data_IF_204041103392
#
_entry.id   IF_204041103392
#
_cell.length_a   1.000
_cell.length_b   1.000
_cell.length_c   1.000
_cell.angle_alpha   90.00
_cell.angle_beta   90.00
_cell.angle_gamma   90.00
#
_symmetry.space_group_name_H-M   'P 1'
#
loop_
_entity.id
_entity.type
_entity.pdbx_description
1 polymer ?
#
# COMPACT_ATOMS: atom_id res chain seq x y z
N UNK A 1 29.09 -8.73 35.09
CA UNK A 1 28.63 -7.73 34.19
C UNK A 1 27.01 -8.72 33.78
N UNK A 2 26.16 -7.66 33.51
CA UNK A 2 24.48 -8.02 33.21
C UNK A 2 24.10 -8.10 31.86
N UNK A 3 24.07 -9.43 31.88
CA UNK A 3 23.27 -9.91 30.41
C UNK A 3 22.22 -9.01 30.04
N UNK A 4 22.78 -8.66 28.61
CA UNK A 4 21.62 -7.84 27.70
C UNK A 4 20.93 -8.97 27.01
N UNK A 5 20.16 -9.28 27.70
CA UNK A 5 19.32 -10.45 26.31
C UNK A 5 18.19 -9.72 25.72
N UNK A 6 19.39 -9.59 24.49
CA UNK A 6 18.08 -9.03 23.13
C UNK A 6 17.42 -10.02 22.96
N UNK A 7 15.86 -9.63 23.09
CA UNK A 7 14.43 -10.35 22.58
C UNK A 7 14.49 -10.15 21.73
N UNK A 8 15.01 -11.59 20.88
CA UNK A 8 14.83 -12.28 19.25
C UNK A 8 13.71 -12.05 18.53
N UNK A 9 12.95 -11.72 19.34
CA UNK A 9 11.76 -11.37 18.53
C UNK A 9 11.74 -10.46 17.25
N UNK A 10 12.88 -10.34 16.43
CA UNK A 10 13.03 -9.55 15.16
C UNK A 10 11.92 -10.09 14.56
N UNK A 11 10.51 -9.24 13.75
CA UNK A 11 9.80 -9.34 12.64
C UNK A 11 10.22 -9.94 11.71
N UNK A 12 9.71 -11.08 12.00
CA UNK A 12 9.76 -12.63 10.93
C UNK A 12 9.13 -11.83 10.01
N UNK A 13 9.25 -11.41 8.68
CA UNK A 13 8.54 -11.43 7.51
C UNK A 13 8.05 -12.57 6.92
N UNK A 14 6.68 -13.57 6.59
CA UNK A 14 6.49 -14.79 6.37
C UNK A 14 5.90 -14.29 5.00
N UNK A 15 6.58 -15.50 4.46
CA UNK A 15 7.12 -15.17 2.73
C UNK A 15 5.73 -16.34 2.38
N UNK A 16 5.34 -16.10 0.94
CA UNK A 16 4.45 -17.06 0.42
C UNK A 16 4.95 -17.21 -1.26
N UNK A 17 3.91 -17.81 -1.80
CA UNK A 17 5.03 -18.40 -3.45
C UNK A 17 3.53 -18.08 -3.97
N UNK A 18 3.62 -17.54 -5.19
CA UNK A 18 2.10 -17.07 -6.35
C UNK A 18 2.90 -17.67 -7.43
N UNK A 19 2.06 -18.25 -7.84
CA UNK A 19 2.18 -18.69 -9.46
C UNK A 19 1.80 -17.43 -10.12
N UNK A 20 3.03 -17.34 -11.49
CA UNK A 20 2.62 -16.52 -12.34
C UNK A 20 3.08 -17.22 -13.86
N UNK A 21 1.98 -16.65 -14.91
CA UNK A 21 2.62 -17.20 -16.42
C UNK A 21 4.04 -16.65 -16.66
N UNK A 22 5.09 -17.73 -17.21
CA UNK A 22 6.10 -17.59 -17.49
C UNK A 22 6.37 -16.52 -18.49
N UNK A 23 5.51 -16.25 -19.20
CA UNK A 23 5.78 -14.42 -20.39
C UNK A 23 5.70 -13.52 -19.16
N UNK A 24 4.93 -13.52 -18.38
CA UNK A 24 4.88 -12.66 -17.31
C UNK A 24 6.12 -12.49 -16.43
N UNK A 25 6.63 -13.52 -15.76
CA UNK A 25 7.93 -13.85 -15.00
C UNK A 25 9.08 -13.24 -15.96
N UNK A 26 9.36 -13.46 -16.98
CA UNK A 26 10.31 -12.84 -17.90
C UNK A 26 10.01 -11.41 -18.30
N UNK A 27 8.81 -10.68 -18.57
CA UNK A 27 8.45 -9.31 -18.77
C UNK A 27 9.03 -8.95 -17.22
N UNK A 28 8.84 -9.51 -16.18
CA UNK A 28 9.18 -8.96 -14.61
C UNK A 28 10.61 -8.59 -14.99
N UNK A 29 11.58 -9.62 -14.71
CA UNK A 29 13.05 -10.03 -15.00
C UNK A 29 13.54 -8.57 -15.89
N UNK A 30 13.02 -8.75 -17.23
CA UNK A 30 13.69 -7.98 -18.38
C UNK A 30 13.32 -6.33 -17.72
N UNK A 31 12.46 -6.08 -16.93
CA UNK A 31 11.86 -4.57 -16.57
C UNK A 31 12.77 -4.04 -15.15
N UNK A 32 13.17 -5.36 -14.07
CA UNK A 32 13.83 -5.16 -13.10
C UNK A 32 15.41 -5.18 -13.62
N UNK A 33 15.58 -5.62 -14.85
CA UNK A 33 17.49 -5.38 -15.06
C UNK A 33 17.26 -3.62 -15.51
N UNK A 34 18.14 -3.09 -14.76
CA UNK A 34 19.01 -1.95 -14.52
C UNK A 34 18.55 -1.57 -13.32
N UNK A 35 17.58 -1.53 -12.87
CA UNK A 35 17.42 -1.28 -11.91
C UNK A 35 18.13 -1.80 -10.28
N UNK A 36 18.01 -1.20 -9.05
CA UNK A 36 18.68 -1.29 -7.91
C UNK A 36 18.14 -2.70 -7.04
N UNK A 37 17.36 -3.37 -7.53
CA UNK A 37 16.93 -4.78 -7.02
C UNK A 37 17.77 -5.96 -6.90
N UNK A 38 18.12 -6.27 -6.42
CA UNK A 38 18.97 -7.79 -6.12
C UNK A 38 18.02 -9.04 -6.25
N UNK A 39 16.52 -9.14 -6.67
CA UNK A 39 15.76 -9.97 -6.17
C UNK A 39 14.43 -10.04 -7.18
N UNK A 40 13.81 -10.60 -7.96
CA UNK A 40 12.53 -10.65 -8.95
C UNK A 40 11.75 -10.12 -7.62
N UNK A 41 11.76 -11.49 -6.42
CA UNK A 41 10.86 -11.68 -5.58
C UNK A 41 10.88 -9.97 -4.92
N UNK A 42 11.95 -9.49 -4.22
CA UNK A 42 11.50 -7.93 -3.83
C UNK A 42 11.18 -6.86 -5.07
N UNK A 43 11.46 -6.99 -6.18
CA UNK A 43 11.15 -5.87 -7.16
C UNK A 43 9.11 -6.08 -7.23
N UNK A 44 9.26 -7.72 -7.22
CA UNK A 44 7.36 -7.65 -6.99
C UNK A 44 7.10 -7.29 -5.89
N UNK A 45 7.26 -7.35 -4.70
CA UNK A 45 7.12 -7.22 -3.88
C UNK A 45 6.83 -5.30 -3.54
N UNK A 46 7.71 -4.97 -4.54
CA UNK A 46 7.51 -3.38 -4.45
C UNK A 46 6.66 -3.02 -5.25
N UNK A 47 6.24 -3.63 -6.22
CA UNK A 47 5.49 -3.14 -7.23
C UNK A 47 3.74 -3.30 -6.70
N UNK A 48 3.78 -4.68 -6.37
CA UNK A 48 2.65 -4.67 -5.37
C UNK A 48 2.34 -4.10 -4.47
N UNK A 49 2.83 -3.38 -3.37
CA UNK A 49 2.80 -2.55 -2.16
C UNK A 49 2.52 -1.24 -3.29
N UNK A 50 2.89 -0.94 -4.00
CA UNK A 50 2.87 0.67 -4.74
C UNK A 50 1.34 0.41 -5.23
N UNK A 51 1.15 -0.67 -5.81
CA UNK A 51 -0.27 -0.79 -6.45
C UNK A 51 -1.55 -0.91 -5.83
N UNK A 52 -1.04 -1.75 -4.46
CA UNK A 52 -2.05 -2.12 -3.33
C UNK A 52 -2.28 -0.61 -2.86
N UNK A 53 -1.30 0.44 -2.52
CA UNK A 53 -1.66 1.44 -1.86
C UNK A 53 -2.45 2.57 -3.03
N UNK A 54 -1.95 2.45 -3.96
CA UNK A 54 -3.06 3.41 -5.03
C UNK A 54 -4.34 3.12 -4.59
N UNK A 55 -4.57 1.82 -5.22
CA UNK A 55 -6.06 1.45 -4.84
C UNK A 55 -7.05 1.72 -3.52
N UNK A 56 -5.80 1.48 -2.63
CA UNK A 56 -6.79 1.96 -1.48
C UNK A 56 -6.59 3.71 -0.85
N UNK A 57 -5.78 4.42 -1.46
CA UNK A 57 -6.28 5.89 -1.69
C UNK A 57 -7.36 6.15 -1.99
N UNK A 58 -7.41 5.41 -3.65
CA UNK A 58 -8.61 5.41 -4.56
C UNK A 58 -10.31 5.43 -3.63
N UNK A 59 -9.97 4.23 -3.15
CA UNK A 59 -11.03 3.77 -2.42
C UNK A 59 -11.22 4.72 -1.35
N UNK A 60 -10.17 5.06 -0.35
CA UNK A 60 -10.64 5.83 0.76
C UNK A 60 -10.92 7.04 0.46
N UNK A 61 -10.55 7.82 -0.62
CA UNK A 61 -11.10 8.87 -1.49
C UNK A 61 -12.33 8.67 -2.02
N UNK A 62 -12.94 7.88 -2.32
CA UNK A 62 -13.90 7.90 -2.16
C UNK A 62 -15.21 7.79 -1.56
N UNK A 63 -14.65 7.18 -0.28
CA UNK A 63 -15.53 7.28 0.70
C UNK A 63 -15.70 7.81 1.70
N UNK A 64 -14.31 8.88 1.54
CA UNK A 64 -14.34 10.48 2.25
C UNK A 64 -15.37 11.49 1.42
N UNK A 65 -15.65 11.55 -0.02
CA UNK A 65 -16.96 11.83 -0.56
C UNK A 65 -18.06 11.36 -0.99
N UNK A 66 -18.40 10.67 -0.27
CA UNK A 66 -20.03 10.10 -0.14
C UNK A 66 -20.83 11.32 -0.26
N UNK A 67 -21.29 11.23 -0.99
CA UNK A 67 -22.89 12.02 -1.27
C UNK A 67 -23.42 12.80 0.28
N UNK A 68 -23.84 12.00 1.06
CA UNK A 68 -23.77 11.84 2.78
C UNK A 68 -22.85 12.41 3.82
N UNK A 69 -21.75 12.42 3.22
CA UNK A 69 -20.89 12.98 4.32
C UNK A 69 -21.06 14.48 3.22
N UNK A 70 -20.66 15.02 2.01
CA UNK A 70 -20.93 15.98 2.11
C UNK A 70 -21.90 16.65 2.42
N UNK A 71 -23.09 16.04 2.47
CA UNK A 71 -24.29 16.60 2.84
C UNK A 71 -24.21 17.41 4.66
N UNK A 72 -23.64 16.20 4.93
CA UNK A 72 -23.28 16.66 6.85
C UNK A 72 -22.28 17.60 6.43
N UNK A 73 -21.46 17.92 6.01
CA UNK A 73 -20.29 18.93 6.20
C UNK A 73 -20.91 20.41 5.96
N UNK A 74 -21.83 20.13 4.54
CA UNK A 74 -22.60 21.25 4.11
C UNK A 74 -23.62 21.95 5.15
N UNK A 75 -24.77 20.73 5.90
CA UNK A 75 -25.34 21.13 6.43
C UNK A 75 -24.47 22.48 8.10
N UNK A 76 -23.65 21.35 8.52
CA UNK A 76 -22.67 21.96 9.43
C UNK A 76 -22.26 23.39 9.08
N UNK A 77 -21.92 23.59 7.83
CA UNK A 77 -21.46 25.27 7.22
C UNK A 77 -22.46 25.95 7.43
N UNK A 78 -23.68 25.54 6.88
CA UNK A 78 -24.77 26.35 6.85
C UNK A 78 -25.28 26.76 8.68
N UNK A 79 -25.31 25.89 9.54
CA UNK A 79 -25.14 25.71 10.64
C UNK A 79 -24.75 27.01 11.85
N UNK A 80 -22.75 27.09 10.80
CA UNK A 80 -22.31 28.00 11.28
C UNK A 80 -22.09 29.14 10.84
N UNK A 81 -23.29 29.26 9.75
CA UNK A 81 -23.45 30.86 8.81
C UNK A 81 -22.02 30.79 7.32
N UNK A 82 -21.15 30.03 7.08
CA UNK A 82 -20.38 30.35 6.28
C UNK A 82 -21.20 30.15 4.63
N UNK A 83 -22.27 29.01 4.67
CA UNK A 83 -22.87 28.78 3.28
C UNK A 83 -24.20 29.22 3.02
N UNK A 84 -25.27 29.65 2.57
CA UNK A 84 -26.48 29.58 2.67
C UNK A 84 -27.16 28.57 1.94
#
# INVERSE_FOLDING_TARGET
>A
MKNLVMNEEEHKVEYTTVSIPKPLADKVKNRMKGTGFSSVSSYVTYVLRQVLSSIEEDEQSKQAFTKEEEDKVKQRLRDLGYID
#
